data_IF_603964322275
#
_entry.id   IF_603964322275
#
_cell.length_a   1.000
_cell.length_b   1.000
_cell.length_c   1.000
_cell.angle_alpha   90.00
_cell.angle_beta   90.00
_cell.angle_gamma   90.00
#
_symmetry.space_group_name_H-M   'P 1'
#
loop_
_entity.id
_entity.type
_entity.pdbx_description
1 polymer ?
#
# COMPACT_ATOMS: atom_id res chain seq x y z
N UNK A 1 -34.65 -44.11 -32.18
CA UNK A 1 -35.13 -43.32 -33.35
C UNK A 1 -34.39 -42.25 -32.75
N UNK A 2 -33.97 -41.06 -33.50
CA UNK A 2 -33.60 -39.58 -33.30
C UNK A 2 -32.07 -40.29 -32.74
N UNK A 3 -30.61 -39.56 -33.67
CA UNK A 3 -29.38 -39.36 -33.50
C UNK A 3 -29.24 -37.90 -34.14
N UNK A 4 -28.25 -37.28 -34.55
CA UNK A 4 -27.50 -36.16 -33.43
C UNK A 4 -27.35 -34.86 -34.24
N UNK A 5 -26.85 -33.44 -33.33
CA UNK A 5 -25.96 -32.70 -33.95
C UNK A 5 -25.01 -32.04 -32.88
N UNK A 6 -24.12 -32.47 -33.10
CA UNK A 6 -22.88 -31.77 -32.80
C UNK A 6 -22.50 -30.08 -33.75
N UNK A 7 -22.13 -29.23 -32.32
CA UNK A 7 -21.94 -27.99 -33.14
C UNK A 7 -20.50 -28.10 -31.79
N UNK A 8 -19.39 -27.64 -32.54
CA UNK A 8 -18.28 -27.50 -32.05
C UNK A 8 -18.14 -25.83 -32.41
N UNK A 9 -17.71 -25.27 -31.41
CA UNK A 9 -16.41 -23.85 -31.41
C UNK A 9 -15.46 -23.94 -30.95
N UNK A 10 -14.87 -24.40 -31.73
CA UNK A 10 -13.26 -24.14 -31.39
C UNK A 10 -12.64 -22.15 -31.91
N UNK A 11 -12.63 -21.42 -31.42
CA UNK A 11 -11.39 -20.61 -31.83
C UNK A 11 -10.28 -20.16 -31.19
N UNK A 12 -9.18 -20.32 -31.66
CA UNK A 12 -8.05 -20.43 -30.88
C UNK A 12 -7.11 -19.19 -30.43
N UNK A 13 -6.08 -18.96 -30.13
CA UNK A 13 -5.02 -17.28 -29.78
C UNK A 13 -5.30 -17.08 -28.47
N UNK A 14 -3.89 -16.86 -27.72
CA UNK A 14 -2.33 -17.50 -28.37
C UNK A 14 -1.69 -17.30 -27.05
N UNK A 15 -0.68 -18.04 -27.05
CA UNK A 15 0.51 -18.01 -26.47
C UNK A 15 1.25 -18.13 -25.01
N UNK A 16 0.96 -19.27 -25.00
CA UNK A 16 2.10 -19.57 -24.00
C UNK A 16 2.32 -21.60 -23.83
N UNK A 17 3.12 -22.11 -23.53
CA UNK A 17 3.10 -23.32 -23.63
C UNK A 17 3.04 -23.78 -22.55
N UNK A 18 1.67 -24.34 -22.58
CA UNK A 18 1.08 -24.86 -21.53
C UNK A 18 0.78 -26.65 -22.05
N UNK A 19 1.58 -27.69 -21.72
CA UNK A 19 1.81 -28.74 -22.12
C UNK A 19 0.30 -29.35 -21.47
N UNK A 20 -0.65 -30.07 -22.49
CA UNK A 20 -1.95 -30.73 -22.45
C UNK A 20 -1.55 -32.07 -22.38
N UNK A 21 -1.42 -32.20 -20.67
CA UNK A 21 -1.91 -33.33 -20.67
C UNK A 21 -3.53 -34.24 -20.23
N UNK A 22 -3.91 -35.14 -21.14
CA UNK A 22 -5.17 -35.46 -20.77
C UNK A 22 -5.41 -35.80 -19.29
N UNK A 23 -6.26 -35.53 -18.46
CA UNK A 23 -6.64 -35.99 -17.51
C UNK A 23 -7.36 -37.31 -17.17
N UNK A 24 -7.05 -38.28 -16.66
CA UNK A 24 -6.55 -39.86 -16.56
C UNK A 24 -7.98 -40.29 -15.59
N UNK A 25 -8.76 -41.62 -16.11
CA UNK A 25 -9.40 -41.66 -14.40
C UNK A 25 -9.40 -41.95 -13.08
N UNK A 26 -7.99 -41.77 -12.42
CA UNK A 26 -7.22 -41.30 -11.57
C UNK A 26 -7.12 -39.95 -10.97
N UNK A 27 -7.04 -38.82 -11.98
CA UNK A 27 -7.43 -37.26 -12.23
C UNK A 27 -9.01 -37.26 -11.47
N UNK A 28 -9.40 -37.64 -11.92
CA UNK A 28 -11.30 -37.35 -11.24
C UNK A 28 -11.76 -37.83 -10.32
N UNK A 29 -10.52 -39.36 -9.73
CA UNK A 29 -11.11 -39.59 -8.32
C UNK A 29 -10.81 -38.56 -7.49
N UNK A 30 -9.75 -37.60 -7.85
CA UNK A 30 -9.37 -36.64 -7.09
C UNK A 30 -10.42 -34.96 -6.74
N UNK A 31 -11.15 -35.12 -8.01
CA UNK A 31 -11.81 -34.03 -7.85
C UNK A 31 -13.26 -34.59 -7.15
N UNK A 32 -13.53 -35.59 -7.06
CA UNK A 32 -14.70 -36.24 -6.58
C UNK A 32 -14.56 -36.43 -4.66
N UNK A 33 -13.37 -36.12 -4.68
CA UNK A 33 -13.44 -35.93 -2.39
C UNK A 33 -13.23 -34.76 -2.54
N UNK A 34 -12.72 -33.46 -3.45
CA UNK A 34 -13.52 -32.07 -2.81
C UNK A 34 -14.97 -31.65 -2.51
N UNK A 35 -16.01 -32.62 -2.65
CA UNK A 35 -16.96 -32.54 -2.59
C UNK A 35 -17.91 -33.09 -1.40
N UNK A 36 -16.94 -34.05 -0.82
CA UNK A 36 -17.46 -34.55 0.16
C UNK A 36 -16.86 -33.96 1.37
N UNK A 37 -17.46 -32.47 1.69
CA UNK A 37 -17.41 -31.43 3.09
C UNK A 37 -18.45 -31.99 3.66
N UNK A 38 -18.74 -32.61 4.66
CA UNK A 38 -19.61 -32.72 5.63
C UNK A 38 -19.62 -31.40 6.55
N UNK A 39 -19.75 -30.37 6.36
CA UNK A 39 -19.52 -29.20 7.08
C UNK A 39 -20.42 -28.70 7.37
N UNK A 40 -21.14 -28.96 8.67
CA UNK A 40 -22.61 -28.46 9.13
C UNK A 40 -23.07 -26.91 8.68
N UNK A 41 -23.90 -27.09 7.35
CA UNK A 41 -24.50 -25.77 7.34
C UNK A 41 -24.82 -25.11 8.41
N UNK A 42 -24.73 -24.23 9.31
CA UNK A 42 -25.83 -23.54 10.38
C UNK A 42 -26.70 -22.89 9.24
N UNK A 43 -28.02 -23.00 10.04
CA UNK A 43 -28.85 -22.58 9.50
C UNK A 43 -28.59 -20.37 9.16
N UNK A 44 -29.06 -19.97 7.98
CA UNK A 44 -28.79 -19.08 7.57
C UNK A 44 -29.84 -18.06 8.61
N UNK A 45 -29.58 -17.07 9.77
CA UNK A 45 -30.30 -15.87 9.84
C UNK A 45 -31.98 -15.72 9.15
N UNK A 46 -33.05 -16.12 9.85
CA UNK A 46 -34.20 -15.78 8.97
C UNK A 46 -33.75 -14.18 8.61
N UNK A 47 -34.25 -13.68 7.51
CA UNK A 47 -34.53 -12.83 6.79
C UNK A 47 -35.55 -12.07 7.51
N UNK A 48 -35.06 -10.79 8.04
CA UNK A 48 -35.86 -9.69 8.96
C UNK A 48 -35.69 -8.72 7.64
N UNK A 49 -37.60 -8.40 7.26
CA UNK A 49 -38.14 -7.26 6.26
C UNK A 49 -37.65 -6.22 6.67
N UNK A 50 -36.64 -6.01 7.48
CA UNK A 50 -36.42 -3.92 7.84
C UNK A 50 -36.05 -4.04 6.63
N UNK A 51 -36.35 -2.98 5.97
CA UNK A 51 -35.68 -2.08 4.40
C UNK A 51 -34.31 -1.84 4.98
N UNK A 52 -33.25 -2.81 4.72
CA UNK A 52 -31.87 -2.34 5.11
C UNK A 52 -31.50 -1.15 3.87
N UNK A 53 -31.33 -0.31 4.47
CA UNK A 53 -31.05 0.69 3.56
C UNK A 53 -29.61 0.60 3.46
N UNK A 54 -29.20 0.03 2.63
CA UNK A 54 -27.96 -0.13 2.14
C UNK A 54 -27.22 1.08 1.49
N UNK A 55 -27.83 2.30 1.54
CA UNK A 55 -27.11 3.91 1.28
C UNK A 55 -26.71 4.20 2.28
N UNK A 56 -27.89 4.22 3.74
CA UNK A 56 -27.07 4.49 5.01
C UNK A 56 -25.74 3.61 5.86
N UNK A 57 -26.03 2.61 5.32
CA UNK A 57 -25.44 1.24 6.31
C UNK A 57 -23.27 1.55 5.49
N UNK A 58 -23.67 2.17 4.07
CA UNK A 58 -22.23 2.22 3.25
C UNK A 58 -21.64 3.09 3.59
N UNK A 59 -22.23 4.41 3.93
CA UNK A 59 -21.29 4.94 4.85
C UNK A 59 -21.40 5.37 6.17
N UNK A 60 -21.15 4.27 7.12
CA UNK A 60 -20.83 3.82 7.97
C UNK A 60 -19.46 2.72 7.53
N UNK A 61 -19.29 1.60 6.73
CA UNK A 61 -18.71 0.33 6.21
C UNK A 61 -17.89 1.21 5.62
N UNK A 62 -17.74 2.14 4.79
CA UNK A 62 -16.38 2.65 4.28
C UNK A 62 -16.51 4.83 5.19
N UNK A 63 -16.61 4.38 6.57
CA UNK A 63 -15.95 5.14 7.79
C UNK A 63 -15.04 5.72 7.53
N UNK A 64 -15.38 7.01 7.38
CA UNK A 64 -14.42 7.88 6.31
C UNK A 64 -12.34 7.36 6.40
N UNK A 65 -12.64 6.93 5.67
CA UNK A 65 -10.89 6.96 5.51
C UNK A 65 -10.52 8.36 5.54
N UNK A 66 -10.37 9.16 6.88
CA UNK A 66 -9.53 10.10 7.49
C UNK A 66 -8.56 9.58 7.85
N UNK A 67 -7.55 9.46 6.65
CA UNK A 67 -6.34 9.46 6.00
C UNK A 67 -5.59 10.22 7.22
N UNK A 68 -5.26 9.83 8.15
CA UNK A 68 -4.76 10.50 9.49
C UNK A 68 -2.95 10.41 9.48
N UNK A 69 -3.15 10.27 8.07
CA UNK A 69 -1.45 10.41 7.68
C UNK A 69 -0.77 12.22 7.88
N UNK A 70 -0.34 11.96 9.16
CA UNK A 70 0.30 13.35 8.74
C UNK A 70 0.92 13.99 7.74
N UNK A 71 0.60 14.94 7.09
CA UNK A 71 1.27 15.62 5.50
C UNK A 71 1.35 16.91 5.44
N UNK A 72 2.18 17.70 5.06
CA UNK A 72 2.50 18.82 4.50
C UNK A 72 1.08 19.36 3.38
N UNK A 73 0.75 19.94 3.12
CA UNK A 73 -0.56 19.71 2.44
C UNK A 73 -0.19 20.86 1.08
N UNK A 74 1.34 21.93 1.67
CA UNK A 74 1.75 21.89 0.63
C UNK A 74 3.22 21.98 0.76
N UNK A 75 3.45 21.25 -0.79
CA UNK A 75 4.55 20.27 -0.56
C UNK A 75 5.80 21.37 -1.30
N UNK A 76 5.60 22.57 -1.49
CA UNK A 76 6.58 23.35 -2.10
C UNK A 76 7.20 24.35 -0.68
N UNK A 77 6.17 25.17 0.02
CA UNK A 77 6.07 25.81 0.62
C UNK A 77 6.44 26.06 2.39
N UNK A 78 5.88 24.63 2.76
CA UNK A 78 5.57 24.28 4.33
C UNK A 78 7.03 24.16 4.81
N UNK A 79 8.02 23.72 4.80
CA UNK A 79 9.48 23.90 4.87
C UNK A 79 10.11 25.27 4.75
N UNK A 80 10.00 26.28 3.54
CA UNK A 80 10.49 27.70 3.82
C UNK A 80 9.43 28.71 4.72
N UNK A 81 8.30 28.20 4.72
CA UNK A 81 7.90 28.92 5.64
C UNK A 81 7.92 28.51 7.36
N UNK A 82 8.34 27.21 7.43
CA UNK A 82 8.58 27.22 9.02
C UNK A 82 10.35 27.13 8.87
N UNK A 83 11.14 27.45 8.48
CA UNK A 83 12.07 27.90 8.59
C UNK A 83 12.21 29.27 9.02
N UNK A 84 11.30 30.21 8.07
CA UNK A 84 11.22 31.69 8.44
C UNK A 84 10.68 31.68 10.07
N UNK A 85 10.15 30.94 11.02
CA UNK A 85 9.42 30.96 12.32
C UNK A 85 7.91 31.04 12.25
N UNK A 86 7.40 30.86 11.29
CA UNK A 86 5.84 31.49 10.56
C UNK A 86 4.87 30.12 11.79
N UNK A 87 5.15 29.05 12.10
CA UNK A 87 4.52 28.11 13.01
C UNK A 87 4.37 29.15 14.37
N UNK A 88 4.81 29.91 14.52
CA UNK A 88 5.25 30.61 15.92
C UNK A 88 4.47 32.00 15.82
N UNK A 89 4.26 32.01 14.80
CA UNK A 89 3.74 33.59 14.27
C UNK A 89 1.90 33.92 14.99
N UNK A 90 1.54 34.28 15.94
CA UNK A 90 0.11 34.27 16.69
C UNK A 90 -0.77 34.40 15.05
N UNK A 91 -0.52 35.48 14.01
CA UNK A 91 -1.21 35.74 12.95
C UNK A 91 -0.98 33.99 11.99
N UNK A 92 -0.18 33.66 11.50
CA UNK A 92 0.20 32.68 11.04
C UNK A 92 -0.07 31.53 11.65
N UNK A 93 0.12 30.95 13.01
CA UNK A 93 0.01 29.92 13.78
C UNK A 93 -1.21 28.72 13.05
N UNK A 94 -2.08 29.36 13.17
CA UNK A 94 -3.32 28.41 12.71
C UNK A 94 -3.31 27.91 11.09
N UNK A 95 -3.36 28.77 10.59
CA UNK A 95 -2.74 28.26 8.69
C UNK A 95 -1.71 27.14 8.56
N UNK A 96 -0.39 27.56 9.24
CA UNK A 96 0.22 27.04 9.40
C UNK A 96 -0.10 25.57 10.01
N UNK A 97 -1.15 25.33 11.00
CA UNK A 97 -1.14 23.85 11.83
C UNK A 97 -1.85 23.15 10.85
N UNK A 98 -2.47 23.80 10.42
CA UNK A 98 -3.51 23.20 8.99
C UNK A 98 -3.27 22.50 8.13
N UNK A 99 -2.27 23.59 7.31
CA UNK A 99 -1.75 23.27 5.69
C UNK A 99 -0.11 22.61 6.09
N UNK A 100 0.66 23.03 7.01
CA UNK A 100 2.14 22.16 7.44
C UNK A 100 2.08 21.91 8.70
N UNK A 101 1.61 20.82 8.87
CA UNK A 101 1.41 20.30 10.51
C UNK A 101 2.92 19.30 10.81
N UNK A 102 3.32 18.93 9.74
CA UNK A 102 4.22 18.03 9.67
C UNK A 102 5.97 18.78 10.04
N UNK A 103 5.76 20.13 9.08
CA UNK A 103 6.71 21.00 9.49
C UNK A 103 6.73 21.90 10.34
N UNK A 104 5.68 21.87 10.92
CA UNK A 104 5.60 23.04 12.22
C UNK A 104 5.39 21.60 13.55
N UNK A 105 5.56 20.64 13.08
CA UNK A 105 5.80 19.73 13.80
C UNK A 105 4.79 19.28 15.24
N UNK A 106 3.57 19.53 14.40
CA UNK A 106 2.28 19.60 15.06
C UNK A 106 1.96 17.61 14.68
N UNK A 107 2.21 16.99 14.36
CA UNK A 107 2.47 15.73 14.01
C UNK A 107 3.89 15.17 13.47
N UNK A 108 3.68 13.86 13.43
CA UNK A 108 4.67 13.06 13.01
C UNK A 108 4.56 12.48 11.67
N UNK A 109 5.43 12.38 10.51
CA UNK A 109 4.70 11.29 9.44
C UNK A 109 4.33 10.06 9.99
N UNK A 110 3.59 9.40 9.40
CA UNK A 110 3.24 7.78 9.59
C UNK A 110 4.58 7.21 9.16
N UNK A 111 5.07 6.60 11.00
CA UNK A 111 6.05 5.65 10.86
C UNK A 111 5.20 4.25 9.69
N UNK A 112 5.59 3.40 9.21
CA UNK A 112 5.44 2.24 8.77
C UNK A 112 5.16 1.58 9.99
N UNK A 113 4.13 0.62 9.84
CA UNK A 113 3.98 -0.28 10.91
C UNK A 113 4.79 -1.14 11.80
N UNK A 114 5.83 -1.23 10.56
CA UNK A 114 6.99 -2.10 11.32
C UNK A 114 7.89 -1.48 12.58
N UNK A 115 7.54 -0.14 12.75
CA UNK A 115 8.36 0.42 13.80
C UNK A 115 7.40 1.47 14.38
N UNK A 116 6.33 1.02 14.72
CA UNK A 116 5.37 2.14 15.10
C UNK A 116 5.56 2.09 16.47
N UNK A 117 6.37 1.16 17.61
CA UNK A 117 6.30 0.90 18.85
C UNK A 117 7.80 1.05 18.70
N UNK A 118 8.99 1.25 18.14
CA UNK A 118 10.08 1.42 18.62
C UNK A 118 10.71 2.91 19.15
N UNK A 119 11.23 2.96 19.94
CA UNK A 119 11.64 3.97 20.73
C UNK A 119 12.13 5.14 19.76
N UNK A 120 12.77 4.66 19.04
CA UNK A 120 13.90 5.74 18.01
C UNK A 120 12.62 6.11 16.73
N UNK A 121 11.97 5.29 16.42
CA UNK A 121 11.65 5.12 15.28
C UNK A 121 12.20 4.28 14.07
N UNK A 122 11.48 4.64 12.85
CA UNK A 122 11.87 4.46 11.46
C UNK A 122 13.34 4.33 11.20
N UNK A 123 14.40 3.75 10.26
CA UNK A 123 15.01 4.46 9.61
C UNK A 123 14.56 5.00 8.33
N UNK A 124 15.26 5.89 7.72
CA UNK A 124 14.99 6.75 6.81
C UNK A 124 14.00 6.09 5.65
N UNK A 125 14.63 5.30 5.26
CA UNK A 125 13.17 3.86 4.20
C UNK A 125 12.09 3.21 4.71
N UNK A 126 11.82 3.58 6.27
CA UNK A 126 10.53 3.41 6.54
C UNK A 126 10.23 1.84 6.72
N UNK A 127 11.44 1.41 6.50
CA UNK A 127 11.35 -0.35 7.01
C UNK A 127 11.69 -0.93 8.03
N UNK A 128 13.33 -0.53 8.31
CA UNK A 128 13.85 -1.21 9.27
C UNK A 128 13.33 0.23 10.82
N UNK A 129 13.57 -0.40 12.11
CA UNK A 129 13.85 0.42 13.35
C UNK A 129 15.12 1.16 13.03
N UNK A 130 15.34 2.36 13.58
CA UNK A 130 16.47 2.56 14.22
C UNK A 130 16.93 1.78 15.56
N UNK A 131 18.11 1.64 15.62
CA UNK A 131 18.56 1.18 17.05
C UNK A 131 18.87 1.59 17.77
N UNK A 132 18.93 3.39 18.00
CA UNK A 132 19.84 4.68 18.77
C UNK A 132 18.91 5.97 18.19
N UNK A 133 19.53 7.01 18.59
CA UNK A 133 19.00 8.50 18.23
C UNK A 133 19.88 8.98 16.85
N UNK A 134 19.00 9.61 16.48
CA UNK A 134 19.79 9.95 14.96
C UNK A 134 20.06 8.78 14.04
N UNK A 135 19.48 8.47 13.84
CA UNK A 135 19.34 7.00 12.49
C UNK A 135 20.61 5.93 12.88
N UNK A 136 20.93 5.61 14.38
CA UNK A 136 21.45 4.77 14.18
C UNK A 136 21.89 2.80 14.42
N UNK A 137 22.48 2.89 13.81
CA UNK A 137 22.28 1.57 12.81
C UNK A 137 21.18 1.15 11.70
N UNK A 138 20.76 2.39 11.42
CA UNK A 138 20.28 2.31 9.81
C UNK A 138 21.56 2.35 8.63
N UNK A 139 21.09 2.03 7.57
CA UNK A 139 22.04 1.79 6.30
C UNK A 139 22.06 3.29 6.48
N UNK A 140 23.30 3.39 5.81
CA UNK A 140 23.47 4.64 4.77
C UNK A 140 22.49 5.25 3.66
N UNK A 141 22.23 6.33 3.86
CA UNK A 141 21.51 7.04 3.22
C UNK A 141 22.02 7.22 1.55
N UNK A 142 22.21 6.81 1.12
CA UNK A 142 22.97 6.94 -0.84
C UNK A 142 22.18 6.06 -1.58
N UNK A 143 22.36 6.05 -3.14
CA UNK A 143 21.82 5.43 -4.24
C UNK A 143 23.08 4.14 -3.80
N UNK A 144 22.81 3.15 -4.07
CA UNK A 144 23.38 1.30 -4.57
C UNK A 144 23.38 1.31 -5.72
N UNK A 145 22.68 1.59 -6.72
CA UNK A 145 22.63 1.85 -8.20
C UNK A 145 23.10 2.82 -8.55
N UNK A 146 23.65 2.89 -9.84
CA UNK A 146 24.80 3.43 -10.65
C UNK A 146 23.31 4.92 -11.01
N UNK A 147 24.25 5.59 -11.07
CA UNK A 147 22.96 7.08 -11.08
C UNK A 147 22.64 7.54 -12.39
N UNK A 148 22.85 6.18 -13.40
CA UNK A 148 22.19 6.10 -14.81
C UNK A 148 21.10 5.10 -14.51
N UNK A 149 20.85 4.48 -13.76
CA UNK A 149 19.94 3.58 -13.60
C UNK A 149 19.04 4.14 -12.70
N UNK A 150 19.45 5.05 -11.35
CA UNK A 150 18.33 5.88 -10.26
C UNK A 150 18.09 6.93 -11.42
N UNK A 151 18.09 7.51 -11.66
CA UNK A 151 18.05 9.18 -13.22
C UNK A 151 17.03 7.92 -14.33
N UNK A 152 17.16 7.27 -14.44
CA UNK A 152 16.30 6.57 -15.30
C UNK A 152 14.84 6.08 -15.24
N UNK A 153 15.08 5.66 -13.69
CA UNK A 153 13.75 4.84 -12.78
C UNK A 153 13.20 5.99 -11.76
N UNK A 154 13.85 7.22 -12.51
CA UNK A 154 13.23 8.50 -11.05
C UNK A 154 11.73 8.65 -11.34
N UNK A 155 11.19 8.72 -11.71
CA UNK A 155 9.43 8.43 -12.36
C UNK A 155 8.73 7.05 -11.78
N UNK A 156 9.77 6.23 -11.07
CA UNK A 156 8.60 5.36 -10.41
C UNK A 156 9.14 5.44 -8.80
N UNK A 157 9.64 6.23 -8.04
CA UNK A 157 10.13 7.01 -6.98
C UNK A 157 8.77 6.53 -5.71
N UNK A 158 7.49 7.24 -6.62
CA UNK A 158 6.32 7.08 -5.81
C UNK A 158 5.41 5.61 -6.45
N UNK A 159 6.27 5.39 -7.38
CA UNK A 159 5.75 3.59 -7.60
C UNK A 159 5.02 2.82 -6.56
N UNK A 160 3.89 2.57 -6.06
CA UNK A 160 3.33 1.23 -5.00
C UNK A 160 4.52 0.01 -5.24
N UNK A 161 4.36 -0.27 -6.48
CA UNK A 161 5.10 -1.48 -6.96
C UNK A 161 7.01 -1.54 -6.83
N UNK A 162 6.57 -0.22 -7.13
CA UNK A 162 8.74 -0.06 -7.21
C UNK A 162 9.35 0.11 -5.68
N UNK A 163 8.10 0.76 -4.98
CA UNK A 163 8.44 2.20 -3.72
C UNK A 163 9.80 1.64 -2.80
N UNK A 164 9.65 -0.32 -2.17
CA UNK A 164 10.57 -0.40 -2.26
C UNK A 164 11.77 -0.85 -1.90
N UNK A 165 11.98 -1.11 -3.68
CA UNK A 165 13.33 -1.20 -4.74
C UNK A 165 14.15 0.39 -4.18
N UNK A 166 13.25 1.40 -5.10
CA UNK A 166 13.72 2.31 -4.94
C UNK A 166 13.82 3.11 -3.21
N UNK A 167 13.85 2.82 -2.65
CA UNK A 167 13.63 3.61 -1.27
C UNK A 167 15.19 2.59 -0.69
N UNK A 168 15.03 0.99 -1.21
CA UNK A 168 16.59 0.66 -0.85
C UNK A 168 17.94 1.31 -1.45
N UNK A 169 17.51 1.37 -3.33
CA UNK A 169 18.61 1.04 -4.05
C UNK A 169 18.80 2.73 -4.35
N UNK A 170 17.73 3.64 -4.89
CA UNK A 170 17.89 4.81 -4.89
C UNK A 170 17.40 6.11 -4.16
N UNK A 171 17.83 5.77 -2.76
CA UNK A 171 17.42 6.99 -2.01
C UNK A 171 17.91 7.97 -2.13
N UNK A 172 19.05 8.55 -2.46
CA UNK A 172 19.33 10.06 -2.94
C UNK A 172 18.55 10.53 -4.19
N UNK A 173 18.16 9.69 -5.57
CA UNK A 173 17.97 10.38 -6.46
C UNK A 173 16.20 10.61 -6.45
N UNK A 174 15.56 9.62 -5.42
CA UNK A 174 14.31 9.85 -5.01
C UNK A 174 14.24 10.53 -3.86
N UNK A 175 15.14 11.22 -3.42
CA UNK A 175 14.87 12.05 -2.37
C UNK A 175 14.40 11.66 -0.64
N UNK A 176 14.24 10.70 -0.39
CA UNK A 176 14.13 9.87 0.64
C UNK A 176 15.08 10.33 1.80
N UNK A 177 16.63 10.53 1.50
CA UNK A 177 16.84 10.96 2.71
C UNK A 177 16.35 11.78 3.52
N UNK A 178 15.38 13.03 3.22
CA UNK A 178 15.22 14.28 3.30
C UNK A 178 14.39 14.47 5.46
N UNK A 179 13.77 13.13 5.45
CA UNK A 179 13.30 12.77 7.00
C UNK A 179 14.06 13.39 8.02
N UNK A 180 14.95 13.84 8.02
CA UNK A 180 16.22 13.93 9.39
C UNK A 180 17.22 15.35 8.89
N UNK A 181 17.06 16.11 8.00
CA UNK A 181 18.24 16.53 7.64
C UNK A 181 18.47 18.21 8.55
#
# INVERSE_FOLDING_TARGET
>A
MYTPIFLALLVVFSSSSVSSRSLTSSDLKVLERFWQDDSPKQPLPAANDDKIDIFSDIEEIMGEQNDDRCYDKDKTNCETWANKGRCDLAFTKARMEEICPMSCGKCKAPAAPACSLSEYGCCWNGVNEATGPNQEGCLTCKNYKTTRFCENNKSTCDDLSSEEFMKNYCAETCGYCSAFA
#
